data_IF_381431269706
#
_entry.id   IF_381431269706
#
_cell.length_a   1.000
_cell.length_b   1.000
_cell.length_c   1.000
_cell.angle_alpha   90.00
_cell.angle_beta   90.00
_cell.angle_gamma   90.00
#
_symmetry.space_group_name_H-M   'P 1'
#
loop_
_entity.id
_entity.type
_entity.pdbx_description
1 polymer ?
#
# COMPACT_ATOMS: atom_id res chain seq x y z
N UNK A 1 -56.40 35.11 39.72
CA UNK A 1 -54.98 34.97 40.44
C UNK A 1 -54.55 33.66 40.25
N UNK A 2 -53.87 33.34 39.04
CA UNK A 2 -53.90 32.27 38.84
C UNK A 2 -52.49 31.87 37.99
N UNK A 3 -51.16 32.07 37.84
CA UNK A 3 -50.02 32.10 37.29
C UNK A 3 -49.22 30.98 37.44
N UNK A 4 -49.38 29.79 37.32
CA UNK A 4 -48.75 28.58 37.72
C UNK A 4 -47.50 28.77 36.80
N UNK A 5 -45.99 28.81 37.36
CA UNK A 5 -44.84 28.02 37.00
C UNK A 5 -44.47 27.01 36.51
N UNK A 6 -44.22 27.22 34.96
CA UNK A 6 -43.34 25.87 34.45
C UNK A 6 -42.31 26.23 33.91
N UNK A 7 -41.32 25.84 34.39
CA UNK A 7 -39.58 25.77 34.25
C UNK A 7 -39.18 25.43 33.01
N UNK A 8 -38.41 25.73 32.79
CA UNK A 8 -37.31 25.46 31.38
C UNK A 8 -36.29 24.69 32.16
N UNK A 9 -36.69 22.99 32.06
CA UNK A 9 -35.51 22.33 31.27
C UNK A 9 -35.42 21.97 30.41
N UNK A 10 -34.05 22.01 30.57
CA UNK A 10 -33.43 22.15 29.01
C UNK A 10 -33.35 20.98 29.27
N UNK A 11 -34.08 20.30 28.43
CA UNK A 11 -34.33 18.69 28.03
C UNK A 11 -32.77 18.26 27.01
N UNK A 12 -31.84 17.53 27.81
CA UNK A 12 -30.60 17.07 27.10
C UNK A 12 -31.53 16.43 25.76
N UNK A 13 -31.62 16.73 24.39
CA UNK A 13 -32.36 15.87 23.48
C UNK A 13 -31.15 15.01 22.90
N UNK A 14 -30.11 14.22 24.11
CA UNK A 14 -29.27 13.12 23.39
C UNK A 14 -30.01 12.32 22.57
N UNK A 15 -30.29 13.06 20.95
CA UNK A 15 -30.25 12.18 19.56
C UNK A 15 -29.44 11.13 19.66
N UNK A 16 -30.21 9.80 19.49
CA UNK A 16 -29.13 8.69 18.48
C UNK A 16 -28.81 9.10 17.56
N UNK A 17 -29.38 10.37 16.74
CA UNK A 17 -28.70 10.96 15.06
C UNK A 17 -27.50 11.42 15.75
N UNK A 18 -27.39 11.89 16.94
CA UNK A 18 -25.73 12.59 17.67
C UNK A 18 -24.92 11.44 17.88
N UNK A 19 -25.16 10.37 18.30
CA UNK A 19 -24.38 9.32 18.60
C UNK A 19 -23.81 8.57 17.45
N UNK A 20 -24.84 8.45 16.57
CA UNK A 20 -24.47 7.93 15.11
C UNK A 20 -23.61 8.67 14.39
N UNK A 21 -23.82 10.06 14.26
CA UNK A 21 -22.58 10.83 13.67
C UNK A 21 -21.62 11.27 14.10
N UNK A 22 -21.51 11.15 15.68
CA UNK A 22 -20.39 10.74 15.98
C UNK A 22 -19.59 9.84 16.29
N UNK A 23 -20.08 8.72 16.06
CA UNK A 23 -19.85 7.28 15.99
C UNK A 23 -18.86 6.83 14.42
N UNK A 24 -19.45 7.40 13.61
CA UNK A 24 -19.17 7.69 11.97
C UNK A 24 -17.88 8.77 12.03
N UNK A 25 -17.97 9.92 12.56
CA UNK A 25 -17.27 10.92 12.38
C UNK A 25 -15.97 10.64 13.22
N UNK A 26 -15.82 9.97 14.55
CA UNK A 26 -14.54 9.21 15.00
C UNK A 26 -14.27 7.88 14.56
N UNK A 27 -15.17 6.71 13.74
CA UNK A 27 -14.32 6.19 12.60
C UNK A 27 -13.64 6.27 11.57
N UNK A 28 -14.07 7.83 11.04
CA UNK A 28 -13.74 8.34 10.05
C UNK A 28 -12.29 9.08 10.48
N UNK A 29 -11.96 9.52 11.32
CA UNK A 29 -10.70 9.84 11.94
C UNK A 29 -10.40 9.17 12.61
N UNK A 30 -10.13 8.08 12.77
CA UNK A 30 -9.31 6.68 13.37
C UNK A 30 -8.70 6.31 12.33
N UNK A 31 -9.61 6.23 11.18
CA UNK A 31 -9.01 5.41 10.19
C UNK A 31 -8.22 6.46 8.93
N UNK A 32 -8.22 7.93 9.52
CA UNK A 32 -7.68 8.70 8.74
C UNK A 32 -6.10 9.21 9.20
N UNK A 33 -6.19 8.91 10.59
CA UNK A 33 -5.45 9.11 11.45
C UNK A 33 -4.05 7.67 11.06
N UNK A 34 -4.90 6.19 11.14
CA UNK A 34 -4.33 5.08 10.54
C UNK A 34 -3.61 5.17 9.24
N UNK A 35 -4.07 5.79 8.29
CA UNK A 35 -3.56 6.09 6.90
C UNK A 35 -2.51 7.42 6.77
N UNK A 36 -2.49 7.85 8.05
CA UNK A 36 -1.39 9.08 7.94
C UNK A 36 0.12 8.23 8.26
N UNK A 37 -0.13 7.58 9.93
CA UNK A 37 0.68 6.76 10.61
C UNK A 37 1.40 5.74 9.44
N UNK A 38 0.49 5.07 8.23
CA UNK A 38 0.91 4.50 7.41
C UNK A 38 2.23 4.84 6.27
N UNK A 39 1.54 6.12 5.75
CA UNK A 39 2.06 7.12 5.21
C UNK A 39 3.48 7.06 5.41
N UNK A 40 3.70 7.96 6.97
CA UNK A 40 4.69 8.24 7.57
C UNK A 40 5.58 7.24 8.05
N UNK A 41 5.38 5.88 7.75
CA UNK A 41 5.77 4.35 7.80
C UNK A 41 6.95 4.59 6.75
N UNK A 42 5.72 4.31 5.27
CA UNK A 42 6.47 4.45 4.07
C UNK A 42 6.98 5.52 4.03
N UNK A 43 6.70 7.04 3.75
CA UNK A 43 8.60 8.14 3.79
C UNK A 43 9.39 7.35 4.05
N UNK A 44 9.30 7.28 5.81
CA UNK A 44 10.60 6.61 6.50
C UNK A 44 11.15 5.84 6.38
N UNK A 45 10.43 4.60 5.80
CA UNK A 45 11.43 3.35 5.07
C UNK A 45 11.86 3.79 3.77
N UNK A 46 11.38 4.38 3.20
CA UNK A 46 11.96 5.12 1.49
C UNK A 46 13.27 6.30 1.73
N UNK A 47 13.57 6.74 2.89
CA UNK A 47 14.16 8.02 3.14
C UNK A 47 15.91 7.34 3.12
N UNK A 48 16.15 6.23 3.59
CA UNK A 48 17.42 5.07 3.25
C UNK A 48 17.65 4.11 2.06
N UNK A 49 16.39 4.55 1.46
CA UNK A 49 16.94 3.66 -0.15
C UNK A 49 17.97 3.84 -0.87
N UNK A 50 18.45 3.24 -1.62
CA UNK A 50 19.52 3.19 -2.23
C UNK A 50 19.13 3.75 -3.71
N UNK A 51 17.88 4.14 -3.96
CA UNK A 51 17.71 4.51 -5.49
C UNK A 51 18.02 5.78 -5.05
N UNK A 52 18.65 6.39 -6.21
CA UNK A 52 19.10 7.91 -6.17
C UNK A 52 18.66 8.88 -7.15
N UNK A 53 18.03 8.47 -8.31
CA UNK A 53 17.55 9.11 -8.99
C UNK A 53 15.70 8.89 -9.12
N UNK A 54 15.29 8.87 -8.14
CA UNK A 54 13.89 9.02 -7.74
C UNK A 54 13.03 7.87 -8.63
N UNK A 55 13.61 6.35 -8.58
CA UNK A 55 13.32 4.95 -8.83
C UNK A 55 12.55 4.84 -8.16
N UNK A 56 12.85 4.97 -6.59
CA UNK A 56 12.31 4.51 -5.09
C UNK A 56 11.80 5.51 -4.87
N UNK A 57 11.43 6.97 -5.80
CA UNK A 57 10.77 7.86 -4.85
C UNK A 57 9.47 7.64 -3.86
N UNK A 58 9.54 8.19 -2.46
CA UNK A 58 8.19 8.10 -2.05
C UNK A 58 7.57 8.61 -3.42
N UNK A 59 6.08 7.65 -3.67
CA UNK A 59 5.54 8.33 -4.00
C UNK A 59 4.34 9.33 -3.83
N UNK A 60 5.31 11.14 -4.43
CA UNK A 60 3.99 12.21 -4.19
C UNK A 60 3.17 11.70 -4.41
N UNK A 61 2.53 11.39 -5.43
CA UNK A 61 1.58 11.22 -5.96
C UNK A 61 0.75 10.11 -5.09
N UNK A 62 1.24 9.09 -5.11
CA UNK A 62 0.68 7.21 -4.38
C UNK A 62 0.12 7.80 -3.14
N UNK A 63 0.95 9.05 -2.33
CA UNK A 63 0.83 9.78 -0.94
C UNK A 63 -0.40 10.51 -0.55
N UNK A 64 -0.24 11.32 -1.87
CA UNK A 64 -1.70 12.26 -2.18
C UNK A 64 -2.39 11.34 -2.73
N UNK A 65 -2.73 10.62 -3.60
CA UNK A 65 -3.97 9.46 -4.37
C UNK A 65 -4.44 8.92 -2.99
N UNK A 66 -3.83 8.42 -1.93
CA UNK A 66 -4.07 7.69 -0.61
C UNK A 66 -4.55 8.31 0.27
N UNK A 67 -3.74 9.83 0.46
CA UNK A 67 -5.10 10.94 1.16
C UNK A 67 -6.21 11.04 0.23
N UNK A 68 -6.24 11.78 -1.05
CA UNK A 68 -7.36 12.21 -1.56
C UNK A 68 -8.06 11.69 -2.04
N UNK A 69 -8.07 9.81 -2.07
CA UNK A 69 -8.65 9.28 -2.50
C UNK A 69 -8.94 7.80 -1.10
N UNK A 70 -8.49 8.21 0.23
CA UNK A 70 -9.31 7.90 1.31
C UNK A 70 -10.66 7.08 1.10
N UNK A 71 -11.60 7.97 0.37
CA UNK A 71 -12.85 7.23 0.63
C UNK A 71 -13.38 6.43 -0.40
N UNK A 72 -12.19 6.51 -1.64
CA UNK A 72 -12.89 5.91 -3.04
C UNK A 72 -12.38 4.43 -2.68
N UNK A 73 -11.57 4.07 -1.83
CA UNK A 73 -11.29 2.64 -1.32
C UNK A 73 -9.97 1.72 -2.43
N UNK A 74 -8.84 1.32 -1.36
CA UNK A 74 -8.14 0.46 -1.77
C UNK A 74 -8.15 -0.67 -3.13
N UNK A 75 -9.24 -0.75 -3.72
CA UNK A 75 -9.90 -1.57 -4.88
C UNK A 75 -9.53 -0.46 -5.38
N UNK A 76 -10.28 0.90 -5.62
CA UNK A 76 -10.35 1.22 -6.92
C UNK A 76 -9.23 1.79 -7.59
N UNK A 77 -7.92 2.42 -6.53
CA UNK A 77 -6.66 2.53 -6.73
C UNK A 77 -6.04 1.12 -7.26
N UNK A 78 -6.20 0.05 -6.63
CA UNK A 78 -5.45 -1.00 -7.35
C UNK A 78 -6.19 -1.48 -8.64
N UNK A 79 -7.35 -1.29 -9.17
CA UNK A 79 -8.20 -1.34 -10.59
C UNK A 79 -7.74 -0.69 -11.48
N UNK A 80 -7.14 0.54 -11.32
CA UNK A 80 -6.74 1.95 -11.78
C UNK A 80 -5.28 1.57 -12.03
N UNK A 81 -4.59 1.35 -11.40
CA UNK A 81 -2.76 0.58 -11.43
C UNK A 81 -2.77 -0.65 -12.04
N UNK A 82 -3.39 -1.79 -12.13
CA UNK A 82 -3.76 -2.77 -12.71
C UNK A 82 -3.89 -2.55 -14.18
N UNK A 83 -5.26 -1.36 -14.73
CA UNK A 83 -5.21 -1.20 -15.82
C UNK A 83 -3.93 -0.39 -16.01
N UNK A 84 -3.72 -0.01 -15.73
CA UNK A 84 -2.13 0.83 -16.35
C UNK A 84 -1.18 0.25 -16.55
N UNK A 85 -0.91 -1.01 -15.80
CA UNK A 85 -0.14 -2.08 -15.62
C UNK A 85 -0.12 -3.02 -17.30
N UNK A 86 -1.70 -3.34 -16.77
CA UNK A 86 -1.89 -4.30 -18.16
C UNK A 86 -1.94 -3.78 -19.62
N UNK A 87 -2.16 -2.53 -19.71
CA UNK A 87 -2.56 -1.40 -20.78
C UNK A 87 -0.71 -1.64 -22.17
N UNK A 88 -0.69 -1.88 -22.78
CA UNK A 88 0.52 -2.32 -23.71
C UNK A 88 0.99 -0.93 -24.37
N UNK A 89 0.34 -0.08 -24.61
CA UNK A 89 0.31 1.49 -25.23
C UNK A 89 0.93 1.86 -24.08
N UNK A 90 1.27 2.27 -22.41
CA UNK A 90 1.44 2.57 -21.81
C UNK A 90 2.73 2.61 -22.05
N UNK A 91 4.08 3.30 -21.59
CA UNK A 91 5.24 3.22 -21.70
C UNK A 91 5.63 2.08 -20.67
N UNK A 92 6.73 1.93 -20.89
CA UNK A 92 6.96 0.53 -19.66
C UNK A 92 7.68 0.82 -18.63
N UNK A 93 8.24 2.28 -18.34
CA UNK A 93 8.11 2.81 -16.92
C UNK A 93 7.04 3.15 -15.87
N UNK A 94 5.90 3.29 -17.02
CA UNK A 94 4.39 3.75 -16.28
C UNK A 94 3.89 2.51 -15.37
N UNK A 95 4.18 1.40 -16.98
CA UNK A 95 3.46 -0.44 -16.22
C UNK A 95 4.35 -0.89 -15.13
N UNK A 96 5.68 -0.58 -14.92
CA UNK A 96 6.57 -0.92 -14.07
C UNK A 96 6.42 -0.24 -12.77
N UNK A 97 5.85 1.43 -12.42
CA UNK A 97 5.20 2.16 -11.42
C UNK A 97 4.21 1.39 -10.85
N UNK A 98 3.33 1.46 -12.17
CA UNK A 98 1.74 0.69 -11.69
C UNK A 98 2.04 -0.65 -11.13
N UNK A 99 2.74 -1.56 -11.15
CA UNK A 99 3.44 -2.93 -10.72
C UNK A 99 3.47 -3.12 -9.03
N UNK A 100 5.16 -1.82 -9.11
CA UNK A 100 5.78 -1.57 -8.01
C UNK A 100 4.74 -1.24 -7.22
N UNK A 101 3.84 0.36 -7.43
CA UNK A 101 2.73 0.61 -6.49
C UNK A 101 1.99 -0.72 -5.86
N UNK A 102 1.11 -1.83 -6.79
CA UNK A 102 0.53 -2.46 -6.50
C UNK A 102 1.06 -3.30 -5.54
N UNK A 103 2.54 -3.92 -5.48
CA UNK A 103 3.75 -4.70 -4.57
C UNK A 103 3.57 -4.20 -2.86
N UNK A 104 3.91 -2.20 -2.96
CA UNK A 104 3.78 -1.68 -1.88
C UNK A 104 2.51 -1.73 -1.29
N UNK A 105 1.48 -1.17 -2.18
CA UNK A 105 0.76 -0.82 -1.39
C UNK A 105 0.03 -2.85 -0.86
N UNK A 106 0.22 -3.64 -1.32
CA UNK A 106 -0.46 -4.76 -0.66
C UNK A 106 0.61 -5.45 0.60
N UNK A 107 1.62 -4.98 0.33
CA UNK A 107 2.90 -5.25 1.59
C UNK A 107 2.64 -4.40 2.89
N UNK A 108 1.96 -3.12 2.52
CA UNK A 108 1.40 -2.53 3.88
C UNK A 108 0.16 -2.85 4.53
N UNK A 109 -0.42 -3.55 3.88
CA UNK A 109 -1.93 -4.12 4.27
C UNK A 109 -1.12 -5.63 5.25
N UNK A 110 -0.44 -6.10 5.05
CA UNK A 110 -0.21 -7.49 5.47
C UNK A 110 -1.11 -8.79 5.30
N UNK A 111 -0.51 -9.76 5.97
CA UNK A 111 -1.50 -10.76 6.04
C UNK A 111 -1.37 -11.66 4.91
N UNK A 112 -2.98 -11.64 4.20
CA UNK A 112 -3.03 -12.31 2.91
C UNK A 112 -2.12 -11.72 1.90
N UNK A 113 -2.02 -10.51 2.00
CA UNK A 113 -1.47 -9.22 0.92
C UNK A 113 -0.18 -9.48 0.74
N UNK A 114 0.43 -10.05 1.94
CA UNK A 114 1.98 -10.25 1.50
C UNK A 114 2.13 -10.81 0.59
N UNK A 115 1.63 -12.27 0.06
CA UNK A 115 1.76 -12.82 -0.89
C UNK A 115 1.36 -12.05 -1.94
N UNK A 116 0.59 -11.48 -2.03
CA UNK A 116 0.07 -10.50 -3.76
C UNK A 116 1.29 -9.87 -3.49
N UNK A 117 1.71 -8.93 -2.70
CA UNK A 117 2.72 -8.26 -2.74
C UNK A 117 4.27 -9.28 -2.97
N UNK A 118 4.74 -10.17 -2.75
CA UNK A 118 5.70 -10.87 -3.43
C UNK A 118 6.06 -11.31 -4.90
N UNK A 119 4.28 -11.50 -5.39
CA UNK A 119 4.36 -11.81 -6.85
C UNK A 119 4.31 -10.85 -7.55
N UNK A 120 3.78 -9.38 -7.23
CA UNK A 120 3.97 -8.51 -7.90
C UNK A 120 5.59 -7.71 -8.17
N UNK A 121 6.11 -7.61 -6.61
CA UNK A 121 7.33 -7.82 -6.89
C UNK A 121 8.60 -8.89 -7.79
N UNK A 122 7.92 -9.46 -7.79
CA UNK A 122 8.28 -10.72 -8.48
C UNK A 122 8.19 -10.45 -10.08
N UNK A 123 7.21 -10.09 -10.31
CA UNK A 123 6.61 -9.62 -11.94
C UNK A 123 7.85 -8.69 -12.31
N UNK A 124 7.82 -7.53 -11.24
CA UNK A 124 8.55 -6.49 -11.68
C UNK A 124 9.67 -6.76 -11.51
N UNK A 125 10.75 -7.47 -11.15
CA UNK A 125 12.19 -8.14 -11.61
C UNK A 125 12.31 -8.79 -12.62
N UNK A 126 11.06 -9.29 -13.06
CA UNK A 126 11.22 -9.96 -14.12
C UNK A 126 10.49 -9.18 -15.69
N UNK A 127 9.37 -8.94 -15.55
CA UNK A 127 9.03 -8.33 -16.86
C UNK A 127 10.02 -7.11 -17.31
N UNK A 128 10.16 -6.38 -16.12
CA UNK A 128 11.24 -4.64 -16.36
C UNK A 128 12.66 -4.88 -15.48
N UNK A 129 13.23 -5.71 -16.61
CA UNK A 129 14.48 -5.48 -15.86
C UNK A 129 15.54 -4.63 -16.07
N UNK A 130 15.03 -2.75 -16.75
CA UNK A 130 15.48 -1.73 -16.25
C UNK A 130 15.22 -0.75 -15.98
N UNK A 131 14.48 -0.94 -14.75
CA UNK A 131 13.46 -0.48 -13.57
C UNK A 131 13.78 -1.30 -12.38
N UNK A 132 13.45 -0.22 -11.25
CA UNK A 132 13.92 -0.09 -10.02
C UNK A 132 15.04 -1.22 -9.40
N UNK A 133 15.63 -1.96 -10.22
CA UNK A 133 16.88 -2.30 -10.06
C UNK A 133 17.91 -2.08 -8.44
N UNK A 134 17.63 -0.84 -8.13
CA UNK A 134 18.12 -0.93 -6.82
C UNK A 134 17.51 -1.26 -5.62
N UNK A 135 16.29 -1.33 -5.71
CA UNK A 135 15.62 -1.63 -4.38
C UNK A 135 15.51 -3.50 -4.62
N UNK A 136 16.06 -4.08 -5.68
CA UNK A 136 16.45 -5.28 -5.18
C UNK A 136 17.84 -5.62 -5.30
N UNK A 137 18.75 -4.55 -5.13
CA UNK A 137 20.28 -4.52 -5.03
C UNK A 137 20.60 -5.31 -3.51
N UNK A 138 21.62 -6.29 -3.22
CA UNK A 138 22.45 -6.37 -2.43
C UNK A 138 22.57 -5.17 -1.40
N UNK A 139 21.65 -5.16 -0.50
CA UNK A 139 21.12 -3.54 0.50
C UNK A 139 21.08 -4.51 2.03
N UNK A 140 21.38 -4.03 2.79
CA UNK A 140 20.72 -3.67 4.11
C UNK A 140 19.34 -3.24 4.26
N UNK A 141 19.39 -2.25 3.62
CA UNK A 141 18.06 -1.17 3.21
C UNK A 141 16.60 -2.40 2.85
N UNK A 142 17.00 -3.47 1.69
CA UNK A 142 16.64 -4.44 0.99
C UNK A 142 16.06 -5.32 2.14
N UNK A 143 17.09 -6.17 3.08
CA UNK A 143 16.61 -7.22 3.55
C UNK A 143 15.88 -6.30 4.85
N UNK A 144 15.98 -5.11 5.00
CA UNK A 144 15.16 -4.54 5.77
C UNK A 144 14.04 -4.22 5.95
N UNK A 145 13.00 -4.16 4.28
CA UNK A 145 12.42 -4.10 3.47
C UNK A 145 11.85 -5.68 3.61
N UNK A 146 12.49 -6.66 3.41
CA UNK A 146 11.92 -7.98 3.51
C UNK A 146 11.72 -8.34 5.08
N UNK A 147 12.09 -8.05 5.63
CA UNK A 147 12.07 -8.58 7.28
C UNK A 147 10.57 -7.79 7.39
N UNK A 148 10.77 -6.52 7.05
CA UNK A 148 8.96 -5.65 8.14
C UNK A 148 8.01 -6.30 7.13
N UNK A 149 8.12 -6.28 6.05
CA UNK A 149 6.46 -6.17 4.98
C UNK A 149 6.91 -7.69 4.19
N UNK A 150 7.59 -8.52 3.72
CA UNK A 150 7.74 -9.18 3.00
C UNK A 150 7.87 -10.48 3.77
N UNK A 151 7.98 -10.58 4.22
CA UNK A 151 8.35 -12.75 5.53
C UNK A 151 7.07 -12.59 6.06
N UNK A 152 6.68 -14.41 5.48
CA UNK A 152 5.91 -14.77 6.39
C UNK A 152 6.45 -15.40 7.39
N UNK A 153 4.90 -16.08 8.66
CA UNK A 153 5.49 -16.42 9.74
C UNK A 153 6.37 -17.72 9.78
N UNK A 154 7.36 -17.52 10.55
CA UNK A 154 8.41 -18.44 10.30
C UNK A 154 9.52 -18.56 9.21
N UNK A 155 9.76 -17.63 8.35
CA UNK A 155 10.44 -17.46 7.16
C UNK A 155 11.63 -16.64 7.95
N UNK A 156 13.06 -17.11 6.90
CA UNK A 156 14.09 -15.76 7.09
C UNK A 156 14.17 -15.32 5.76
N UNK A 157 15.17 -14.31 5.95
CA UNK A 157 15.54 -13.40 4.84
C UNK A 157 16.10 -14.07 3.42
N UNK A 158 17.12 -14.71 4.05
CA UNK A 158 18.01 -16.21 3.23
C UNK A 158 17.10 -17.13 2.58
N UNK A 159 16.12 -18.13 3.20
CA UNK A 159 14.97 -18.80 2.94
C UNK A 159 14.09 -17.81 1.35
N UNK A 160 13.45 -16.52 1.73
CA UNK A 160 12.92 -16.07 1.34
C UNK A 160 13.35 -15.92 -0.66
N UNK A 161 15.11 -15.13 -0.22
CA UNK A 161 15.81 -14.91 -1.46
C UNK A 161 16.22 -15.89 -2.33
N UNK A 162 16.56 -17.04 -1.47
CA UNK A 162 16.54 -18.04 -1.98
C UNK A 162 15.31 -19.08 -2.88
N UNK A 163 14.49 -18.54 -2.59
CA UNK A 163 13.09 -18.79 -2.62
C UNK A 163 12.05 -17.77 -4.28
N UNK A 164 12.61 -16.46 -3.87
CA UNK A 164 12.43 -15.92 -4.99
C UNK A 164 13.71 -16.34 -6.40
N UNK A 165 14.74 -16.54 -5.56
CA UNK A 165 15.59 -16.83 -6.99
C UNK A 165 15.31 -18.11 -7.87
N UNK A 166 14.64 -19.66 -6.57
CA UNK A 166 14.22 -20.52 -7.72
C UNK A 166 12.93 -20.58 -8.54
N UNK A 167 12.11 -19.61 -8.28
CA UNK A 167 10.75 -18.69 -8.65
C UNK A 167 11.51 -18.09 -9.95
N UNK A 168 12.05 -17.08 -10.38
CA UNK A 168 12.68 -16.34 -10.85
C UNK A 168 13.23 -17.44 -12.47
N UNK A 169 14.17 -18.66 -11.80
CA UNK A 169 14.79 -19.17 -12.50
C UNK A 169 14.00 -20.24 -13.21
N UNK A 170 12.41 -20.24 -12.66
CA UNK A 170 11.52 -21.30 -13.20
C UNK A 170 10.52 -20.40 -14.41
N UNK A 171 10.38 -19.34 -14.48
CA UNK A 171 9.93 -18.52 -15.24
C UNK A 171 10.87 -18.66 -16.31
N UNK A 172 11.57 -18.23 -15.97
CA UNK A 172 13.13 -17.87 -17.51
C UNK A 172 13.01 -19.66 -18.10
N UNK A 173 12.86 -20.28 -17.15
CA UNK A 173 13.27 -22.15 -18.00
C UNK A 173 11.60 -22.28 -18.82
N UNK A 174 10.55 -21.97 -18.43
CA UNK A 174 8.96 -22.13 -19.01
C UNK A 174 8.65 -21.12 -19.60
N UNK A 175 9.89 -20.56 -20.16
CA UNK A 175 9.05 -19.83 -21.29
C UNK A 175 8.43 -18.57 -21.06
N UNK A 176 9.04 -17.70 -20.78
CA UNK A 176 8.15 -16.24 -20.20
C UNK A 176 7.63 -15.84 -21.79
N UNK A 177 6.81 -16.53 -22.20
CA UNK A 177 6.49 -15.57 -23.31
C UNK A 177 4.75 -15.62 -23.24
N UNK A 178 4.90 -14.06 -22.52
CA UNK A 178 3.24 -13.42 -22.43
C UNK A 178 2.79 -13.54 -23.59
N UNK A 179 2.18 -13.84 -23.93
CA UNK A 179 0.56 -13.89 -24.61
C UNK A 179 -0.16 -12.21 -24.52
#
# INVERSE_FOLDING_TARGET
>A
MFSLVSGCMPGTIETAVGTGIIYEQKQKYAYQHEVEAKVDEYIRDHADSPCRNGEDRVIDSAVEIIKTYRLSGFNEVLERLDTLYRDPAQPEGVRAAALYNMAVLHSRRGGENTVLAREYFKRLYVEFPNHYRCIFADTKWRDAMIRKQLLLPGETVEEFLEDARRDVERWDSEGGAAE
#
